data_IF_896664418702
#
_entry.id   IF_896664418702
#
_cell.length_a   1.000
_cell.length_b   1.000
_cell.length_c   1.000
_cell.angle_alpha   90.00
_cell.angle_beta   90.00
_cell.angle_gamma   90.00
#
_symmetry.space_group_name_H-M   'P 1'
#
loop_
_entity.id
_entity.type
_entity.pdbx_description
1 polymer ?
#
# COMPACT_ATOMS: atom_id res chain seq x y z
N UNK A 1 -2.61 -0.08 6.49
CA UNK A 1 -2.20 1.39 6.80
C UNK A 1 -3.48 2.29 6.97
N UNK A 2 -3.74 3.19 7.70
CA UNK A 2 -4.90 4.12 6.75
C UNK A 2 -3.85 5.32 6.08
N UNK A 3 -5.11 5.53 4.91
CA UNK A 3 -4.77 6.70 4.29
C UNK A 3 -5.63 7.77 4.30
N UNK A 4 -4.92 9.11 5.07
CA UNK A 4 -5.84 9.81 5.22
C UNK A 4 -6.49 11.21 4.40
N UNK A 5 -6.39 10.87 2.72
CA UNK A 5 -6.45 11.62 1.76
C UNK A 5 -6.92 10.73 0.39
N UNK A 6 -7.12 11.35 0.04
CA UNK A 6 -7.52 10.55 -1.76
C UNK A 6 -7.07 11.78 -3.07
N UNK A 7 -6.24 10.99 -3.62
CA UNK A 7 -6.18 11.14 -5.05
C UNK A 7 -6.90 11.20 -6.29
N UNK A 8 -6.76 11.42 -7.35
CA UNK A 8 -7.44 10.91 -8.41
C UNK A 8 -8.23 9.54 -8.24
N UNK A 9 -9.79 9.40 -8.20
CA UNK A 9 -10.13 7.67 -8.31
C UNK A 9 -10.69 7.05 -9.21
N UNK A 10 -9.86 7.00 -10.21
CA UNK A 10 -10.19 6.18 -11.73
C UNK A 10 -10.59 4.96 -11.86
N UNK A 11 -11.31 4.18 -11.72
CA UNK A 11 -11.09 2.32 -11.48
C UNK A 11 -10.98 2.08 -10.10
N UNK A 12 -10.77 2.45 -9.08
CA UNK A 12 -11.16 2.42 -8.00
C UNK A 12 -11.89 3.19 -6.99
N UNK A 13 -12.30 2.83 -5.53
CA UNK A 13 -13.11 3.83 -5.07
C UNK A 13 -11.94 3.73 -3.03
N UNK A 14 -11.88 4.53 -2.50
CA UNK A 14 -11.10 4.79 -1.64
C UNK A 14 -12.32 5.87 -0.45
N UNK A 15 -12.66 5.72 1.08
CA UNK A 15 -12.61 6.43 2.01
C UNK A 15 -11.92 6.77 2.40
N UNK A 16 -11.92 8.41 2.79
CA UNK A 16 -10.59 8.64 3.59
C UNK A 16 -10.55 8.59 4.99
N UNK A 17 -9.33 8.17 5.29
CA UNK A 17 -9.31 7.42 6.64
C UNK A 17 -9.51 5.88 6.41
N UNK A 18 -9.82 5.46 5.41
CA UNK A 18 -9.61 3.56 5.35
C UNK A 18 -8.42 2.94 5.09
N UNK A 19 -8.40 1.90 5.16
CA UNK A 19 -7.10 1.22 5.14
C UNK A 19 -7.37 0.28 3.44
N UNK A 20 -8.52 0.15 3.21
CA UNK A 20 -8.85 -0.47 1.99
C UNK A 20 -9.19 0.24 0.83
N UNK A 21 -8.35 -0.07 -0.33
CA UNK A 21 -8.75 0.68 -1.36
C UNK A 21 -9.76 -0.62 -2.55
N UNK A 22 -10.83 -0.35 -2.64
CA UNK A 22 -11.73 -1.50 -3.68
C UNK A 22 -11.49 -0.86 -5.73
N UNK A 23 -11.11 -2.03 -6.12
CA UNK A 23 -11.00 -1.71 -7.34
C UNK A 23 -12.46 -1.91 -8.30
N UNK A 24 -12.86 -0.94 -9.03
CA UNK A 24 -14.01 -0.89 -9.24
C UNK A 24 -13.97 -1.31 -10.81
N UNK A 25 -13.28 -1.52 -11.87
CA UNK A 25 -12.88 -2.32 -13.10
C UNK A 25 -12.18 -3.22 -12.92
N UNK A 26 -12.39 -4.48 -13.37
CA UNK A 26 -11.21 -5.49 -13.66
C UNK A 26 -10.38 -5.45 -14.72
N UNK A 27 -8.74 -5.77 -14.44
CA UNK A 27 -7.83 -5.18 -15.32
C UNK A 27 -6.29 -5.76 -14.36
N UNK A 28 -5.24 -5.27 -15.19
CA UNK A 28 -3.83 -5.61 -15.09
C UNK A 28 -3.28 -4.05 -14.09
N UNK A 29 -3.15 -4.04 -13.41
CA UNK A 29 -2.96 -2.34 -12.35
C UNK A 29 -1.48 -3.03 -12.13
N UNK A 30 -0.71 -1.34 -12.53
CA UNK A 30 0.36 -1.44 -11.84
C UNK A 30 0.58 -0.35 -10.42
N UNK A 31 1.05 -1.35 -9.03
CA UNK A 31 0.72 -0.93 -7.90
C UNK A 31 2.13 -0.24 -7.84
N UNK A 32 2.40 1.41 -7.44
CA UNK A 32 3.45 1.90 -6.60
C UNK A 32 3.13 2.15 -5.33
N UNK A 33 4.27 1.94 -4.37
CA UNK A 33 4.03 2.45 -2.63
C UNK A 33 5.23 3.27 -2.19
N UNK A 34 4.96 3.75 -1.40
CA UNK A 34 5.96 4.48 -0.27
C UNK A 34 5.81 4.98 0.90
N UNK A 35 6.23 4.35 1.87
CA UNK A 35 6.08 4.40 3.14
C UNK A 35 7.38 4.81 3.92
N UNK A 36 6.98 5.83 4.31
CA UNK A 36 8.32 6.69 5.25
C UNK A 36 7.97 6.37 6.72
N UNK A 37 8.97 6.01 7.58
CA UNK A 37 9.25 5.49 8.76
C UNK A 37 10.34 6.09 9.43
N UNK A 38 9.87 6.63 10.51
CA UNK A 38 10.72 7.07 12.03
C UNK A 38 11.37 6.04 12.60
N UNK A 39 10.54 4.65 12.65
CA UNK A 39 11.13 3.52 13.21
C UNK A 39 10.30 2.17 12.56
N UNK A 40 11.67 1.51 12.65
CA UNK A 40 10.93 -0.20 11.89
C UNK A 40 12.05 -0.90 11.55
N UNK A 41 13.26 -0.89 11.74
CA UNK A 41 13.85 -1.80 11.26
C UNK A 41 13.49 -3.21 11.43
N UNK A 42 13.82 -4.59 10.40
CA UNK A 42 13.39 -5.23 10.42
C UNK A 42 11.85 -5.05 10.63
N UNK A 43 10.95 -4.27 9.62
CA UNK A 43 9.94 -4.79 9.30
C UNK A 43 9.85 -5.18 8.37
N UNK A 44 8.26 -5.35 7.73
CA UNK A 44 8.34 -5.96 6.41
C UNK A 44 7.28 -5.45 5.43
N UNK A 45 6.96 -4.55 4.89
CA UNK A 45 5.50 -3.83 4.06
C UNK A 45 5.38 -4.64 3.22
N UNK A 46 4.05 -5.40 2.47
CA UNK A 46 3.35 -6.15 1.59
C UNK A 46 1.90 -5.35 0.67
N UNK A 47 1.29 -5.58 -0.39
CA UNK A 47 0.17 -5.08 -0.87
C UNK A 47 -0.56 -6.92 -0.43
N UNK A 48 -1.88 -6.70 0.00
CA UNK A 48 -2.35 -8.15 0.15
C UNK A 48 -4.12 -7.54 -0.60
N UNK A 49 -4.26 -8.42 -1.56
CA UNK A 49 -5.56 -8.17 -1.81
C UNK A 49 -6.61 -9.59 -1.38
N UNK A 50 -7.91 -9.00 -0.88
CA UNK A 50 -8.90 -9.83 -0.42
C UNK A 50 -8.64 -10.23 1.32
N UNK A 51 -7.27 -9.57 1.64
CA UNK A 51 -7.05 -10.10 3.04
C UNK A 51 -5.49 -11.24 2.91
N UNK A 52 -5.37 -11.52 1.91
CA UNK A 52 -4.20 -12.28 1.10
C UNK A 52 -2.76 -11.82 0.71
N UNK A 53 -1.88 -12.01 1.49
CA UNK A 53 -0.53 -11.08 0.86
C UNK A 53 -0.14 -11.65 -0.38
N UNK A 54 -0.02 -10.53 -1.17
CA UNK A 54 0.73 -11.37 -2.69
C UNK A 54 2.60 -11.38 -2.46
N UNK A 55 2.96 -12.41 -2.96
CA UNK A 55 3.91 -13.45 -2.27
C UNK A 55 4.94 -12.39 -2.91
N UNK A 56 5.02 -12.09 -4.14
CA UNK A 56 5.78 -11.37 -4.82
C UNK A 56 6.35 -9.58 -4.35
N UNK A 57 5.42 -9.21 -3.28
CA UNK A 57 5.39 -7.86 -2.74
C UNK A 57 5.67 -7.42 -1.57
N UNK A 58 6.40 -8.63 -0.65
CA UNK A 58 6.99 -7.80 0.24
C UNK A 58 8.35 -7.04 0.37
N UNK A 59 8.67 -5.94 0.96
CA UNK A 59 9.99 -5.39 1.15
C UNK A 59 10.01 -5.08 2.65
N UNK A 60 11.21 -5.48 3.45
CA UNK A 60 12.15 -5.46 4.27
C UNK A 60 12.37 -4.17 4.83
N UNK A 61 12.21 -3.62 5.53
CA UNK A 61 12.79 -2.51 6.17
C UNK A 61 13.99 -2.86 6.57
N UNK A 62 15.40 -2.26 5.78
CA UNK A 62 16.98 -2.74 6.29
C UNK A 62 17.52 -1.30 6.90
N UNK A 63 16.56 -0.33 7.13
CA UNK A 63 16.92 0.62 7.60
C UNK A 63 15.95 0.96 8.79
N UNK A 64 16.67 1.86 9.88
CA UNK A 64 15.44 2.25 11.33
C UNK A 64 14.59 3.41 10.62
N UNK A 65 15.04 4.59 10.08
CA UNK A 65 14.25 5.55 9.29
C UNK A 65 14.48 6.02 7.97
N UNK A 66 13.52 5.91 7.10
CA UNK A 66 13.95 6.29 6.11
C UNK A 66 12.42 6.10 4.87
N UNK A 67 12.49 5.44 3.60
CA UNK A 67 11.45 5.42 2.70
C UNK A 67 11.66 4.04 2.48
N UNK A 68 10.63 3.07 2.72
CA UNK A 68 10.43 2.04 2.03
C UNK A 68 9.34 2.01 0.58
N UNK A 69 10.27 1.58 -0.63
CA UNK A 69 9.36 1.48 -1.97
C UNK A 69 9.18 0.31 -2.23
N UNK A 70 7.83 0.30 -3.11
CA UNK A 70 7.77 -1.27 -3.54
C UNK A 70 6.84 -0.96 -4.83
N UNK A 71 7.05 -1.60 -6.15
CA UNK A 71 6.20 -1.69 -7.25
C UNK A 71 5.90 -3.10 -7.52
N UNK A 72 4.79 -3.30 -7.69
CA UNK A 72 4.05 -4.72 -8.36
C UNK A 72 3.13 -4.35 -9.41
N UNK A 73 2.89 -5.81 -10.78
CA UNK A 73 1.80 -5.49 -11.46
C UNK A 73 0.99 -6.73 -11.10
N UNK A 74 -0.41 -6.17 -10.44
CA UNK A 74 -1.24 -7.44 -10.32
C UNK A 74 -2.61 -7.56 -11.19
N UNK A 75 -3.00 -8.56 -11.79
CA UNK A 75 -4.16 -8.99 -12.31
C UNK A 75 -5.72 -8.85 -11.30
N UNK A 76 -6.25 -7.43 -11.48
CA UNK A 76 -7.54 -7.77 -10.41
C UNK A 76 -8.89 -7.43 -10.73
N UNK A 77 -9.10 -8.61 -9.83
CA UNK A 77 -11.30 -8.24 -10.52
C UNK A 77 -11.75 -7.16 -9.74
N UNK A 78 -12.75 -6.74 -10.63
CA UNK A 78 -13.82 -5.67 -9.91
C UNK A 78 -14.43 -6.13 -8.62
N UNK A 79 -14.19 -5.68 -7.44
CA UNK A 79 -14.58 -5.64 -5.94
C UNK A 79 -13.56 -6.22 -5.25
N UNK A 80 -12.04 -6.03 -6.04
CA UNK A 80 -10.89 -6.42 -5.24
C UNK A 80 -10.38 -5.46 -4.08
N UNK A 81 -10.21 -5.76 -3.07
CA UNK A 81 -9.89 -5.02 -2.02
C UNK A 81 -8.58 -5.13 -1.98
N UNK A 82 -7.68 -4.24 -2.20
CA UNK A 82 -5.95 -3.62 -1.96
C UNK A 82 -6.18 -2.99 -0.68
N UNK A 83 -5.05 -3.57 0.16
CA UNK A 83 -4.39 -2.88 0.63
C UNK A 83 -3.16 -2.91 1.00
N UNK A 84 -2.45 -1.95 1.56
CA UNK A 84 -0.57 -2.06 2.01
C UNK A 84 -0.60 -2.11 3.69
N UNK A 85 0.54 -3.11 4.15
CA UNK A 85 0.05 -3.24 5.35
C UNK A 85 1.40 -3.86 6.15
N UNK A 86 1.88 -3.72 7.22
CA UNK A 86 2.80 -4.62 7.78
C UNK A 86 2.87 -5.89 8.05
N UNK A 87 3.31 -6.35 7.16
CA UNK A 87 3.11 -8.17 7.34
C UNK A 87 4.50 -8.87 7.81
N UNK A 88 4.85 -8.02 9.18
CA UNK A 88 5.73 -8.42 10.04
C UNK A 88 5.22 -8.80 11.69
N UNK A 89 5.90 -9.30 12.44
CA UNK A 89 5.68 -8.95 14.07
C UNK A 89 6.39 -7.82 14.46
N UNK A 90 7.22 -7.29 13.61
CA UNK A 90 7.78 -5.89 13.94
C UNK A 90 6.90 -4.73 13.86
N UNK A 91 7.11 -3.72 14.99
CA UNK A 91 5.98 -2.52 14.71
C UNK A 91 7.09 -1.52 13.72
N UNK A 92 6.22 -0.83 13.49
CA UNK A 92 6.73 0.73 12.81
C UNK A 92 6.02 1.75 12.90
N UNK A 93 6.84 2.91 13.15
CA UNK A 93 6.19 4.36 13.17
C UNK A 93 6.33 4.86 11.61
N UNK A 94 4.96 5.61 11.45
CA UNK A 94 5.31 6.58 10.04
C UNK A 94 5.33 7.87 10.42
N UNK A 95 6.05 8.48 9.50
CA UNK A 95 5.98 9.89 9.28
C UNK A 95 4.66 10.51 9.50
N UNK A 96 4.45 11.73 10.25
CA UNK A 96 3.17 11.97 10.37
C UNK A 96 2.94 13.58 9.67
N UNK A 97 1.83 13.92 9.77
CA UNK A 97 1.58 15.02 9.26
C UNK A 97 2.31 16.36 9.53
N UNK A 98 2.71 17.22 9.13
CA UNK A 98 2.56 17.35 7.87
C UNK A 98 3.09 16.85 6.81
N UNK A 99 3.82 15.60 7.23
CA UNK A 99 4.59 14.19 6.08
C UNK A 99 3.62 13.52 5.74
N UNK A 100 4.03 12.82 4.55
CA UNK A 100 3.38 11.74 3.83
C UNK A 100 3.85 10.66 4.90
N UNK A 101 2.93 9.82 5.25
CA UNK A 101 3.58 8.54 5.80
C UNK A 101 3.67 7.20 5.21
N UNK A 102 2.48 7.37 4.17
CA UNK A 102 2.03 6.52 3.30
C UNK A 102 1.27 6.79 1.89
N UNK A 103 1.61 6.23 1.01
CA UNK A 103 1.14 6.75 -0.42
C UNK A 103 1.15 5.58 -0.95
N UNK A 104 0.08 5.11 -2.03
CA UNK A 104 -0.28 4.13 -2.49
C UNK A 104 -1.19 4.59 -3.80
N UNK A 105 -0.71 4.31 -5.17
CA UNK A 105 -0.81 4.66 -6.66
C UNK A 105 -1.55 3.25 -6.84
N UNK A 106 -2.77 3.17 -7.74
CA UNK A 106 -3.38 2.00 -8.29
C UNK A 106 -3.41 2.58 -9.31
N UNK A 107 -3.11 2.09 -10.45
CA UNK A 107 -3.12 2.44 -11.85
C UNK A 107 -3.05 1.73 -13.09
N UNK A 108 -4.63 1.69 -13.83
CA UNK A 108 -5.00 0.20 -14.55
C UNK A 108 -3.91 0.74 -16.04
N UNK A 109 -3.62 -0.36 -16.44
CA UNK A 109 -2.88 -0.69 -17.73
C UNK A 109 -3.44 -1.29 -18.61
N UNK A 110 -4.59 -2.26 -18.55
CA UNK A 110 -5.29 -2.95 -19.28
C UNK A 110 -6.37 -3.54 -18.85
#
# INVERSE_FOLDING_TARGET
MPFSNNGPSVNITHTAGATSVTVTTAGTYQIDYTVSITAGLGSGIAIAVNGTVDASTPVTALVGTGQLTGQAMLTLAAGDVVTLRNNSGISLTLALAPNVGAQLNLMKLA
#
